data_IF_873694437184
#
_entry.id   IF_873694437184
#
_cell.length_a   1.000
_cell.length_b   1.000
_cell.length_c   1.000
_cell.angle_alpha   90.00
_cell.angle_beta   90.00
_cell.angle_gamma   90.00
#
_symmetry.space_group_name_H-M   'P 1'
#
loop_
_entity.id
_entity.type
_entity.pdbx_description
1 polymer ?
#
# COMPACT_ATOMS: atom_id res chain seq x y z
N UNK A 1 13.33 -10.57 7.83
CA UNK A 1 11.99 -10.69 8.57
C UNK A 1 11.80 -11.98 7.55
N UNK A 2 11.03 -13.14 8.17
CA UNK A 2 10.49 -14.42 7.34
C UNK A 2 8.70 -13.87 6.91
N UNK A 3 8.36 -14.36 5.88
CA UNK A 3 6.88 -14.81 5.56
C UNK A 3 5.96 -13.49 5.57
N UNK A 4 6.49 -11.88 5.27
CA UNK A 4 6.13 -10.87 4.97
C UNK A 4 5.95 -11.24 3.54
N UNK A 5 5.19 -10.75 2.62
CA UNK A 5 4.89 -10.56 1.24
C UNK A 5 4.70 -9.19 0.83
N UNK A 6 4.12 -8.25 1.82
CA UNK A 6 3.62 -6.87 1.63
C UNK A 6 4.27 -6.40 2.88
N UNK A 7 4.67 -4.72 2.99
CA UNK A 7 5.00 -3.92 3.92
C UNK A 7 4.36 -2.28 3.19
N UNK A 8 3.78 -2.24 3.82
CA UNK A 8 3.80 -0.27 3.67
C UNK A 8 4.02 0.69 4.71
N UNK A 9 4.50 1.71 4.16
CA UNK A 9 5.35 2.67 5.38
C UNK A 9 3.99 4.02 4.93
N UNK A 10 3.44 4.31 6.00
CA UNK A 10 2.41 5.81 6.16
C UNK A 10 3.18 6.91 6.55
N UNK A 11 3.68 7.93 6.06
CA UNK A 11 4.06 9.23 6.79
C UNK A 11 3.09 10.36 6.33
N UNK A 12 2.91 11.45 7.59
CA UNK A 12 2.26 12.46 7.77
C UNK A 12 2.88 13.34 6.71
N UNK A 13 2.25 14.35 5.82
CA UNK A 13 2.67 15.26 5.41
C UNK A 13 2.26 16.70 6.05
N UNK A 14 2.49 17.30 7.10
CA UNK A 14 1.83 18.54 7.56
C UNK A 14 1.71 19.72 7.21
N UNK A 15 2.93 19.68 6.41
CA UNK A 15 2.62 20.87 5.09
C UNK A 15 1.87 20.53 3.92
N UNK A 16 1.27 19.71 3.31
CA UNK A 16 0.33 19.43 2.09
C UNK A 16 -0.92 18.93 2.82
N UNK A 17 -1.11 18.48 4.08
CA UNK A 17 -1.97 17.52 4.72
C UNK A 17 -2.39 16.44 4.14
N UNK A 18 -1.32 15.71 3.93
CA UNK A 18 -1.36 14.81 2.60
C UNK A 18 -0.71 13.38 3.69
N UNK A 19 -1.29 11.85 3.56
CA UNK A 19 -0.37 10.64 3.49
C UNK A 19 0.07 10.28 2.71
N UNK A 20 1.59 10.42 2.68
CA UNK A 20 2.39 9.47 2.00
C UNK A 20 2.62 8.08 2.29
N UNK A 21 2.36 7.35 1.04
CA UNK A 21 2.59 6.13 0.78
C UNK A 21 3.47 5.45 0.42
N UNK A 22 4.31 3.88 0.81
CA UNK A 22 5.44 3.40 0.47
C UNK A 22 5.70 2.34 0.17
N UNK A 23 4.84 1.62 -0.27
CA UNK A 23 4.95 0.26 -0.60
C UNK A 23 5.98 -0.55 -0.94
N UNK A 24 6.02 -1.62 -0.49
CA UNK A 24 7.34 -3.04 -1.19
C UNK A 24 6.79 -4.26 -0.59
N UNK A 25 7.21 -4.90 -2.21
CA UNK A 25 6.74 -6.68 -1.95
C UNK A 25 7.28 -7.65 -2.19
N UNK A 26 7.64 -8.63 -2.00
CA UNK A 26 8.20 -9.69 -2.18
C UNK A 26 7.41 -10.59 -3.71
N UNK A 27 8.26 -11.24 -4.65
CA UNK A 27 7.35 -12.17 -5.18
C UNK A 27 6.61 -11.82 -6.56
N UNK A 28 5.23 -12.28 -6.84
CA UNK A 28 4.36 -11.91 -7.55
C UNK A 28 3.44 -10.35 -7.07
N UNK A 29 3.08 -9.70 -5.77
CA UNK A 29 1.85 -8.87 -5.24
C UNK A 29 2.79 -7.43 -5.90
N UNK A 30 1.48 -7.34 -6.96
CA UNK A 30 2.12 -6.05 -7.77
C UNK A 30 1.46 -4.72 -6.74
N UNK A 31 3.00 -3.95 -6.27
CA UNK A 31 2.51 -2.60 -5.59
C UNK A 31 2.06 -1.52 -6.47
N UNK A 32 2.73 -1.53 -7.52
CA UNK A 32 1.85 -0.60 -8.59
C UNK A 32 0.43 -0.56 -9.12
N UNK A 33 0.12 -1.40 -9.23
CA UNK A 33 -1.18 -1.19 -9.05
C UNK A 33 -2.18 -1.10 -7.45
N UNK A 34 -1.94 -1.79 -6.61
CA UNK A 34 -2.07 -1.38 -5.32
C UNK A 34 -2.07 0.36 -4.94
N UNK A 35 -1.09 0.74 -5.36
CA UNK A 35 -0.65 1.91 -5.49
C UNK A 35 -1.79 3.13 -6.21
N UNK A 36 -1.77 2.61 -7.89
CA UNK A 36 -2.66 3.26 -8.58
C UNK A 36 -4.28 3.46 -8.12
N UNK A 37 -5.05 2.05 -7.47
CA UNK A 37 -6.31 2.20 -7.05
C UNK A 37 -6.52 2.76 -6.13
N UNK A 38 -5.71 2.64 -5.04
CA UNK A 38 -6.03 2.97 -3.62
C UNK A 38 -5.28 4.29 -2.88
N UNK A 39 -4.20 4.89 -3.87
CA UNK A 39 -3.28 5.80 -3.21
C UNK A 39 -3.16 7.05 -4.37
N UNK A 40 -4.08 7.01 -5.33
CA UNK A 40 -3.25 7.86 -6.51
C UNK A 40 -1.93 7.67 -7.04
N UNK A 41 -0.89 6.54 -6.96
CA UNK A 41 -0.01 6.66 -6.92
C UNK A 41 0.68 5.58 -7.87
N UNK A 42 1.79 5.07 -8.51
CA UNK A 42 2.07 4.12 -9.00
C UNK A 42 3.95 4.13 -8.76
N UNK A 43 4.37 3.36 -9.92
CA UNK A 43 5.98 2.87 -9.55
C UNK A 43 6.27 1.33 -10.00
N UNK A 44 6.38 0.11 -9.88
CA UNK A 44 7.04 -0.75 -9.91
C UNK A 44 6.43 -1.88 -9.41
N UNK A 45 6.46 -3.03 -10.26
CA UNK A 45 5.64 -4.69 -9.63
C UNK A 45 6.23 -4.47 -7.99
N UNK A 46 7.37 -4.14 -7.65
CA UNK A 46 7.34 -4.90 -6.28
C UNK A 46 7.80 -3.22 -5.00
N UNK A 47 7.88 -2.43 -5.73
CA UNK A 47 8.26 -0.79 -5.34
C UNK A 47 7.35 0.12 -5.64
N UNK A 48 6.44 0.62 -4.91
CA UNK A 48 5.23 1.55 -5.59
C UNK A 48 5.33 2.76 -4.13
N UNK A 49 4.61 3.56 -4.46
CA UNK A 49 3.90 4.69 -3.28
C UNK A 49 2.68 5.51 -4.24
N UNK A 50 2.55 6.28 -3.31
CA UNK A 50 1.48 7.26 -3.77
C UNK A 50 1.49 8.36 -2.47
N UNK A 51 0.01 8.98 -2.67
CA UNK A 51 -0.61 10.10 -2.29
C UNK A 51 -2.10 9.62 -1.65
N UNK A 52 -2.24 10.13 -0.21
CA UNK A 52 -3.51 10.32 0.38
C UNK A 52 -4.09 11.19 0.95
N UNK A 53 -5.40 12.00 0.49
CA UNK A 53 -5.95 13.27 0.86
C UNK A 53 -6.88 13.04 2.02
N UNK A 54 -6.16 13.34 3.08
CA UNK A 54 -7.06 12.67 4.32
C UNK A 54 -6.42 12.65 5.88
N UNK A 55 -7.04 12.32 6.46
CA UNK A 55 -6.13 12.16 7.78
C UNK A 55 -5.59 10.76 7.86
N UNK A 56 -4.96 10.41 8.80
CA UNK A 56 -4.13 9.07 8.92
C UNK A 56 -4.71 7.78 9.37
N UNK A 57 -5.88 8.13 10.01
CA UNK A 57 -6.90 6.98 10.33
C UNK A 57 -7.88 6.52 9.06
N UNK A 58 -8.13 7.04 8.24
CA UNK A 58 -8.55 7.16 6.98
C UNK A 58 -7.60 6.32 6.10
N UNK A 59 -6.12 6.96 5.59
CA UNK A 59 -5.29 6.00 5.01
C UNK A 59 -5.13 4.61 5.52
N UNK A 60 -5.57 4.26 6.79
CA UNK A 60 -4.99 3.32 7.71
C UNK A 60 -6.22 2.48 7.19
N UNK A 61 -7.47 3.06 7.30
CA UNK A 61 -8.77 2.30 7.09
C UNK A 61 -8.82 1.80 5.44
N UNK A 62 -8.44 2.39 5.23
CA UNK A 62 -7.63 2.68 3.40
C UNK A 62 -7.60 1.29 3.06
N UNK A 63 -6.32 1.35 3.44
CA UNK A 63 -5.36 0.19 3.57
C UNK A 63 -5.74 -1.09 4.08
N UNK A 64 -6.23 -1.19 4.64
CA UNK A 64 -7.03 -2.46 5.37
C UNK A 64 -8.23 -3.00 4.44
N UNK A 65 -8.96 -1.87 4.15
CA UNK A 65 -10.26 -2.32 3.38
C UNK A 65 -9.45 -2.93 1.51
N UNK A 66 -8.31 -2.20 1.33
CA UNK A 66 -7.28 -2.78 -0.09
C UNK A 66 -6.85 -3.69 0.13
N UNK A 67 -6.33 -3.92 1.60
CA UNK A 67 -5.87 -5.81 2.27
C UNK A 67 -6.88 -6.74 1.78
N UNK A 68 -8.36 -6.72 2.27
CA UNK A 68 -9.02 -7.60 1.61
C UNK A 68 -9.74 -7.68 0.36
N UNK A 69 -9.54 -6.78 -0.31
CA UNK A 69 -9.09 -7.04 -2.38
C UNK A 69 -8.57 -7.82 -2.62
N UNK A 70 -6.74 -7.64 -2.15
CA UNK A 70 -5.78 -8.53 -2.47
C UNK A 70 -5.21 -10.15 -1.73
N UNK A 71 -6.57 -9.70 -1.03
CA UNK A 71 -6.05 -11.34 0.39
C UNK A 71 -5.69 -12.16 -0.47
N UNK A 72 -6.41 -12.93 -1.92
CA UNK A 72 -5.69 -13.96 -2.28
C UNK A 72 -4.68 -13.97 -2.71
N UNK A 73 -3.95 -12.45 -2.94
CA UNK A 73 -2.66 -13.03 -3.67
C UNK A 73 -1.73 -13.05 -2.47
N UNK A 74 -2.27 -12.34 -1.07
CA UNK A 74 -1.05 -12.33 0.01
C UNK A 74 -0.83 -13.85 0.69
N UNK A 75 -2.06 -14.42 0.61
CA UNK A 75 -2.35 -15.75 1.38
C UNK A 75 -0.88 -16.85 0.73
N UNK A 76 -0.29 -17.61 1.00
CA UNK A 76 0.35 -18.85 0.63
C UNK A 76 -0.20 -19.64 -0.47
N UNK A 77 -0.14 -20.05 -1.47
CA UNK A 77 -0.99 -21.16 -2.20
C UNK A 77 -0.58 -22.30 -1.21
N UNK A 78 -1.32 -23.08 -0.58
CA UNK A 78 -1.15 -24.33 0.11
C UNK A 78 -0.85 -25.21 -0.84
#
# INVERSE_FOLDING_TARGET
IKNIRLSCFLREDTEKNIIKVSLRSIGKFSCDRFAAEFFNGGGHLNAAGGEFLGTMDEAISLFEKALEKYEPLLKPKA
#
